data_IF_085685013732
#
_entry.id   IF_085685013732
#
_cell.length_a   1.000
_cell.length_b   1.000
_cell.length_c   1.000
_cell.angle_alpha   90.00
_cell.angle_beta   90.00
_cell.angle_gamma   90.00
#
_symmetry.space_group_name_H-M   'P 1'
#
loop_
_entity.id
_entity.type
_entity.pdbx_description
1 polymer ?
#
# COMPACT_ATOMS: atom_id res chain seq x y z
N UNK A 1 -23.76 -5.34 -1.15
CA UNK A 1 -22.44 -4.90 -0.53
C UNK A 1 -21.36 -5.54 -0.06
N UNK A 2 -20.50 -6.81 -1.04
CA UNK A 2 -19.18 -7.45 -0.40
C UNK A 2 -18.00 -6.07 -0.37
N UNK A 3 -17.81 -6.00 0.40
CA UNK A 3 -16.34 -5.38 1.51
C UNK A 3 -15.26 -6.33 0.97
N UNK A 4 -14.53 -6.15 -0.11
CA UNK A 4 -13.39 -7.30 0.64
C UNK A 4 -12.55 -6.15 1.46
N UNK A 5 -11.72 -6.55 2.41
CA UNK A 5 -10.78 -6.06 3.33
C UNK A 5 -9.64 -7.03 3.70
N UNK A 6 -8.99 -7.37 2.74
CA UNK A 6 -8.08 -8.30 2.33
C UNK A 6 -6.62 -8.14 2.33
N UNK A 7 -5.91 -7.91 2.89
CA UNK A 7 -4.44 -7.64 3.75
C UNK A 7 -3.39 -8.36 3.88
N UNK A 8 -2.10 -8.69 2.95
CA UNK A 8 -1.21 -9.55 2.89
C UNK A 8 -0.19 -8.80 2.89
N UNK A 9 0.57 -9.66 3.89
CA UNK A 9 2.07 -8.70 4.25
C UNK A 9 3.17 -10.10 3.03
N UNK A 10 3.46 -9.99 1.77
CA UNK A 10 4.03 -10.76 0.97
C UNK A 10 5.60 -10.60 0.73
N UNK A 11 6.55 -11.56 0.65
CA UNK A 11 8.14 -11.11 0.61
C UNK A 11 8.46 -11.64 -1.03
N UNK A 12 8.87 -11.05 -1.90
CA UNK A 12 9.43 -11.01 -2.81
C UNK A 12 10.85 -10.64 -2.91
N UNK A 13 11.80 -11.47 -3.81
CA UNK A 13 13.00 -10.96 -3.82
C UNK A 13 13.91 -10.21 -2.74
N UNK A 14 13.41 -10.82 -1.56
CA UNK A 14 13.69 -10.17 -0.66
C UNK A 14 13.34 -8.82 0.27
N UNK A 15 13.03 -8.00 -0.75
CA UNK A 15 11.44 -6.89 0.10
C UNK A 15 10.46 -7.27 0.29
N UNK A 16 10.00 -7.19 1.68
CA UNK A 16 8.66 -7.01 2.45
C UNK A 16 7.62 -6.05 1.60
N UNK A 17 6.06 -6.39 1.43
CA UNK A 17 5.35 -5.47 0.48
C UNK A 17 4.11 -5.80 1.48
N UNK A 18 3.27 -5.17 1.62
CA UNK A 18 1.60 -4.71 1.90
C UNK A 18 0.76 -4.57 0.94
N UNK A 19 0.03 -5.29 0.99
CA UNK A 19 -0.96 -5.53 -0.46
C UNK A 19 -2.23 -5.59 -0.07
N UNK A 20 -3.34 -4.32 -0.12
CA UNK A 20 -4.47 -4.12 0.55
C UNK A 20 -5.42 -3.92 -0.74
N UNK A 21 -6.22 -4.86 -0.63
CA UNK A 21 -7.30 -4.92 -1.96
C UNK A 21 -8.40 -4.13 -1.12
N UNK A 22 -9.04 -2.96 -2.59
CA UNK A 22 -10.15 -2.46 -2.47
C UNK A 22 -11.19 -2.85 -3.47
N UNK A 23 -12.11 -2.68 -2.65
CA UNK A 23 -13.74 -3.16 -3.77
C UNK A 23 -14.44 -1.70 -4.02
N UNK A 24 -13.88 -0.45 -3.77
CA UNK A 24 -14.29 0.74 -3.85
C UNK A 24 -15.04 0.54 -5.02
N UNK A 25 -15.53 1.88 -5.11
CA UNK A 25 -16.59 2.03 -6.45
C UNK A 25 -15.99 3.55 -6.93
N UNK A 26 -15.42 3.39 -7.50
CA UNK A 26 -15.09 5.32 -7.72
C UNK A 26 -16.08 5.71 -9.00
N UNK A 27 -16.55 4.95 -9.98
CA UNK A 27 -17.38 5.01 -11.01
C UNK A 27 -17.22 4.12 -12.11
N UNK A 28 -18.12 4.47 -13.10
CA UNK A 28 -18.04 3.21 -14.41
C UNK A 28 -16.63 3.19 -15.51
N UNK A 29 -16.01 4.09 -15.42
CA UNK A 29 -14.81 4.13 -16.50
C UNK A 29 -13.75 4.00 -15.93
N UNK A 30 -12.72 3.33 -16.23
CA UNK A 30 -10.98 3.34 -15.90
C UNK A 30 -10.36 4.82 -15.60
N UNK A 31 -11.02 5.67 -16.18
CA UNK A 31 -10.05 6.74 -15.71
C UNK A 31 -10.91 7.16 -14.06
N UNK A 32 -11.81 7.23 -14.05
CA UNK A 32 -12.05 7.44 -12.69
C UNK A 32 -11.44 6.25 -11.46
N UNK A 33 -10.72 5.53 -12.33
CA UNK A 33 -9.79 4.53 -11.20
C UNK A 33 -7.89 5.26 -12.18
N UNK A 34 -7.98 5.87 -12.55
CA UNK A 34 -6.54 6.85 -12.64
C UNK A 34 -5.83 6.95 -11.31
N UNK A 35 -4.37 7.19 -11.34
CA UNK A 35 -3.46 7.80 -10.61
C UNK A 35 -3.86 9.13 -9.57
N UNK A 36 -4.80 9.91 -10.26
CA UNK A 36 -5.41 11.38 -10.21
C UNK A 36 -6.89 10.36 -8.71
N UNK A 37 -7.56 10.40 -9.61
CA UNK A 37 -8.91 9.18 -8.87
C UNK A 37 -8.78 8.46 -7.76
N UNK A 38 -7.61 7.76 -7.72
CA UNK A 38 -7.15 6.98 -6.71
C UNK A 38 -6.22 7.66 -5.34
N UNK A 39 -5.65 8.35 -6.10
CA UNK A 39 -5.28 9.51 -4.93
C UNK A 39 -6.31 10.29 -3.94
N UNK A 40 -7.43 10.99 -4.92
CA UNK A 40 -8.44 11.70 -3.69
C UNK A 40 -9.35 10.57 -3.17
N UNK A 41 -9.43 8.85 -3.63
CA UNK A 41 -9.83 7.76 -2.76
C UNK A 41 -9.19 7.54 -1.68
N UNK A 42 -7.54 7.59 -1.78
CA UNK A 42 -7.02 7.35 -0.69
C UNK A 42 -6.83 8.34 0.46
N UNK A 43 -7.66 9.73 -0.14
CA UNK A 43 -7.12 10.74 1.10
C UNK A 43 -8.88 10.55 1.21
N UNK A 44 -10.18 10.37 0.56
CA UNK A 44 -11.18 10.55 1.47
C UNK A 44 -11.71 9.51 2.13
N UNK A 45 -10.78 8.12 2.40
CA UNK A 45 -11.07 6.97 2.98
C UNK A 45 -10.08 6.74 3.71
N UNK A 46 -8.85 7.88 4.51
CA UNK A 46 -7.80 7.52 5.10
C UNK A 46 -6.76 6.92 5.27
N UNK A 47 -6.89 5.99 3.41
CA UNK A 47 -6.06 5.31 3.53
C UNK A 47 -4.32 5.41 3.81
N UNK A 48 -4.03 6.66 3.60
CA UNK A 48 -2.49 6.94 3.64
C UNK A 48 -2.67 6.97 5.36
N UNK A 49 -3.38 7.23 6.56
CA UNK A 49 -2.86 7.34 7.73
C UNK A 49 -2.98 5.37 7.89
N UNK A 50 -3.92 4.79 7.70
CA UNK A 50 -3.58 2.79 7.52
C UNK A 50 -2.69 2.79 7.35
N UNK A 51 -1.98 2.58 6.40
CA UNK A 51 -0.60 2.15 5.57
C UNK A 51 0.25 2.77 6.78
N UNK A 52 0.48 3.68 6.56
CA UNK A 52 1.60 4.16 7.61
C UNK A 52 1.67 3.23 8.80
N UNK A 53 0.31 3.42 9.34
CA UNK A 53 0.12 2.99 10.89
C UNK A 53 1.13 1.44 10.85
N UNK A 54 0.45 0.11 9.12
CA UNK A 54 0.83 -0.86 9.31
C UNK A 54 2.48 -0.79 8.87
N UNK A 55 2.79 0.35 8.27
CA UNK A 55 4.20 0.11 8.06
C UNK A 55 4.97 0.27 8.41
N UNK A 56 4.82 1.17 10.00
CA UNK A 56 5.73 1.26 11.47
C UNK A 56 5.05 -0.58 12.07
N UNK A 57 4.08 -1.23 12.12
CA UNK A 57 3.95 -2.52 12.70
C UNK A 57 4.61 -3.03 11.79
N UNK A 58 4.92 -2.83 10.56
CA UNK A 58 5.54 -4.09 9.80
C UNK A 58 7.07 -3.68 10.23
N UNK A 59 7.60 -2.73 9.83
CA UNK A 59 8.89 -1.94 10.04
C UNK A 59 9.53 -2.80 11.52
N UNK A 60 8.65 -2.62 12.35
CA UNK A 60 9.29 -3.12 13.86
C UNK A 60 9.36 -4.74 14.03
N UNK A 61 8.25 -5.08 13.87
CA UNK A 61 8.20 -6.69 13.22
C UNK A 61 9.60 -7.05 12.50
N UNK A 62 10.23 -6.64 11.18
CA UNK A 62 11.03 -6.82 10.71
C UNK A 62 12.29 -6.70 11.69
N UNK A 63 12.23 -5.35 12.11
CA UNK A 63 13.72 -4.97 13.13
C UNK A 63 13.98 -6.47 14.31
N UNK A 64 12.77 -6.70 14.48
CA UNK A 64 12.74 -8.04 16.11
C UNK A 64 12.68 -8.89 15.72
N UNK A 65 12.71 -9.36 14.04
CA UNK A 65 13.12 -10.90 13.48
C UNK A 65 13.89 -11.27 12.44
N UNK A 66 14.29 -10.11 11.73
CA UNK A 66 15.15 -10.52 10.61
C UNK A 66 16.74 -10.03 11.28
N UNK A 67 17.37 -11.04 11.26
CA UNK A 67 19.41 -10.17 11.46
C UNK A 67 19.42 -8.89 10.28
N UNK A 68 19.91 -7.90 10.92
CA UNK A 68 20.67 -7.00 9.86
C UNK A 68 19.50 -6.50 9.04
N UNK A 69 18.48 -6.59 9.91
CA UNK A 69 17.44 -5.54 8.93
C UNK A 69 17.69 -4.37 8.46
N UNK A 70 17.81 -3.87 7.42
CA UNK A 70 17.41 -2.46 6.66
C UNK A 70 16.10 -2.03 5.80
N UNK A 71 15.73 -1.39 6.52
CA UNK A 71 14.72 -0.80 5.42
C UNK A 71 14.75 -0.36 4.16
N UNK A 72 15.78 0.07 3.33
CA UNK A 72 16.14 0.57 2.27
C UNK A 72 16.14 -0.76 1.60
N UNK A 73 17.10 -1.81 1.92
CA UNK A 73 17.55 -3.10 1.08
C UNK A 73 16.44 -4.18 1.50
N UNK A 74 15.13 -4.18 2.12
CA UNK A 74 14.50 -4.85 2.56
C UNK A 74 12.85 -4.41 2.42
N UNK A 75 13.02 -3.56 2.72
CA UNK A 75 11.10 -3.28 2.30
C UNK A 75 10.98 -2.13 1.01
N UNK A 76 10.03 -2.98 0.44
CA UNK A 76 9.63 -2.80 -1.00
C UNK A 76 8.17 -1.99 -1.32
N UNK A 77 7.22 -1.63 -0.66
CA UNK A 77 6.46 -0.42 -0.65
C UNK A 77 5.00 -1.09 0.06
N UNK A 78 3.66 -0.31 -0.39
CA UNK A 78 2.71 -0.38 -0.50
C UNK A 78 1.55 -0.71 -1.61
N UNK A 79 1.26 -1.78 -1.86
CA UNK A 79 -0.01 -1.52 -2.89
C UNK A 79 -1.69 -1.57 -2.25
N UNK A 80 -2.42 -0.55 -2.70
CA UNK A 80 -3.63 -0.47 -2.86
C UNK A 80 -4.54 -0.83 -4.06
N UNK A 81 -5.20 -1.92 -3.99
CA UNK A 81 -5.38 -2.71 -5.12
C UNK A 81 -7.25 -2.50 -5.45
N UNK A 82 -7.58 -0.92 -6.19
CA UNK A 82 -8.36 -1.05 -6.57
C UNK A 82 -9.03 -2.09 -7.75
N UNK A 83 -9.59 -3.13 -7.69
CA UNK A 83 -9.95 -3.96 -8.21
C UNK A 83 -10.46 -3.70 -9.23
N UNK A 84 -11.60 -2.98 -9.51
CA UNK A 84 -12.88 -2.48 -9.97
C UNK A 84 -12.00 -2.01 -11.57
N UNK A 85 -10.79 -1.64 -10.86
CA UNK A 85 -10.17 -0.58 -11.92
C UNK A 85 -9.10 -0.99 -12.72
N UNK A 86 -8.73 -2.90 -12.49
CA UNK A 86 -7.84 -3.17 -12.90
C UNK A 86 -8.18 -4.33 -14.17
N UNK A 87 -7.34 -3.99 -15.15
CA UNK A 87 -7.69 -4.51 -16.54
C UNK A 87 -6.14 -4.68 -17.48
N UNK A 88 -5.76 -6.23 -17.60
CA UNK A 88 -4.97 -6.84 -18.30
C UNK A 88 -4.25 -5.79 -19.23
N UNK A 89 -4.90 -4.90 -20.13
CA UNK A 89 -4.58 -4.15 -21.13
C UNK A 89 -4.03 -2.82 -20.54
N UNK A 90 -4.24 -2.37 -18.82
CA UNK A 90 -3.98 -0.89 -19.11
C UNK A 90 -2.71 -1.14 -17.49
N UNK A 91 -2.21 -1.92 -17.63
CA UNK A 91 -0.89 -2.26 -17.01
C UNK A 91 -1.27 -1.75 -15.53
N UNK A 92 -0.42 -0.91 -15.29
CA UNK A 92 -0.65 -0.39 -13.84
C UNK A 92 -1.37 1.38 -14.18
N UNK A 93 -1.72 1.68 -14.64
CA UNK A 93 -2.13 2.83 -15.11
C UNK A 93 -3.83 3.13 -14.23
N UNK A 94 -4.44 2.40 -14.35
CA UNK A 94 -5.52 2.26 -13.39
C UNK A 94 -5.74 0.91 -12.26
N UNK A 95 -6.38 1.35 -11.07
CA UNK A 95 -6.75 0.80 -10.09
C UNK A 95 -5.71 -0.31 -9.24
N UNK A 96 -4.56 0.53 -9.85
CA UNK A 96 -3.38 0.13 -8.78
C UNK A 96 -2.53 1.61 -8.39
N UNK A 97 -2.83 1.89 -6.87
CA UNK A 97 -1.96 2.52 -6.31
C UNK A 97 -0.22 2.04 -5.45
N UNK A 98 0.56 2.73 -5.48
CA UNK A 98 1.70 1.93 -5.31
C UNK A 98 1.88 3.10 -4.46
N UNK A 99 2.64 3.31 -2.84
CA UNK A 99 3.82 4.48 -2.30
C UNK A 99 4.36 2.83 -1.61
N UNK A 100 6.07 4.14 -1.71
CA UNK A 100 6.89 3.97 -0.48
C UNK A 100 7.47 4.68 0.01
N UNK A 101 6.53 5.09 1.65
CA UNK A 101 7.61 6.17 2.44
C UNK A 101 9.07 6.23 2.46
N UNK A 102 9.42 7.19 2.40
CA UNK A 102 11.54 7.28 3.30
C UNK A 102 11.40 6.60 3.92
N UNK A 103 12.47 5.93 4.10
CA UNK A 103 13.19 5.34 5.99
C UNK A 103 13.18 6.90 6.73
N UNK A 104 13.29 7.60 6.45
CA UNK A 104 13.07 8.68 7.58
C UNK A 104 11.78 8.82 7.91
N UNK A 105 10.42 8.81 7.14
CA UNK A 105 9.39 8.97 7.76
C UNK A 105 8.95 8.21 8.52
N UNK A 106 9.31 6.95 8.05
CA UNK A 106 8.60 5.70 8.58
C UNK A 106 10.05 5.75 10.08
N UNK A 107 10.71 5.68 10.39
CA UNK A 107 11.41 6.04 11.69
C UNK A 107 10.97 7.07 12.60
N UNK A 108 10.68 8.05 11.88
CA UNK A 108 9.95 9.32 12.46
C UNK A 108 8.48 8.50 13.26
N UNK A 109 7.79 8.11 12.47
CA UNK A 109 6.61 7.88 12.72
C UNK A 109 6.39 6.45 14.18
N UNK A 110 7.46 6.11 13.32
CA UNK A 110 8.12 4.35 14.54
C UNK A 110 8.32 5.28 16.06
N UNK A 111 8.80 6.34 16.10
CA UNK A 111 10.17 6.59 17.21
C UNK A 111 8.70 7.88 17.89
N UNK A 112 7.70 8.45 17.31
CA UNK A 112 6.48 8.98 17.94
C UNK A 112 4.96 8.41 17.69
N UNK A 113 4.64 7.56 17.59
CA UNK A 113 3.46 6.45 17.76
C UNK A 113 3.49 5.74 18.63
#
# INVERSE_FOLDING_TARGET
MVFLNLKSYIQHKDKWYIVDYKSNYLGDTYDQYSQTAMFDAMSDHHYFLQYHIYLVALHRNLGLRLKDYDYDTHFGGVFYLFIRGMHPDFASHYGVFYDRPTKSVINYLSDNL
#
